data_IF_873499148979
#
_entry.id   IF_873499148979
#
_cell.length_a   1.000
_cell.length_b   1.000
_cell.length_c   1.000
_cell.angle_alpha   90.00
_cell.angle_beta   90.00
_cell.angle_gamma   90.00
#
_symmetry.space_group_name_H-M   'P 1'
#
loop_
_entity.id
_entity.type
_entity.pdbx_description
1 polymer ?
#
# COMPACT_ATOMS: atom_id res chain seq x y z
N UNK A 1 11.34 -24.65 0.98
CA UNK A 1 10.34 -23.07 1.15
C UNK A 1 11.87 -22.38 0.31
N UNK A 2 11.43 -21.85 -1.07
CA UNK A 2 12.54 -21.06 -1.82
C UNK A 2 12.24 -19.38 -1.89
N UNK A 3 13.76 -18.55 -1.17
CA UNK A 3 13.21 -17.43 -1.52
C UNK A 3 13.62 -16.89 -2.73
N UNK A 4 12.77 -15.95 -3.40
CA UNK A 4 12.91 -15.22 -4.87
C UNK A 4 13.84 -14.19 -4.72
N UNK A 5 14.65 -13.17 -4.77
CA UNK A 5 14.42 -12.07 -4.29
C UNK A 5 14.35 -11.44 -6.08
N UNK A 6 14.10 -10.22 -6.30
CA UNK A 6 13.94 -9.30 -6.99
C UNK A 6 14.00 -7.83 -7.06
N UNK A 7 15.18 -7.00 -6.84
CA UNK A 7 15.60 -5.68 -6.91
C UNK A 7 15.08 -5.06 -7.90
N UNK A 8 14.44 -3.54 -7.89
CA UNK A 8 13.88 -3.01 -8.91
C UNK A 8 15.15 -1.69 -8.67
N UNK A 9 15.81 -1.92 -10.21
CA UNK A 9 16.92 -1.03 -9.78
C UNK A 9 16.83 0.87 -9.83
N UNK A 10 15.52 0.97 -10.27
CA UNK A 10 15.21 2.68 -10.60
C UNK A 10 13.78 2.72 -10.09
N UNK A 11 13.27 3.55 -9.16
CA UNK A 11 11.96 4.17 -9.25
C UNK A 11 11.82 5.04 -10.29
N UNK A 12 10.36 4.97 -11.31
CA UNK A 12 10.40 6.49 -12.20
C UNK A 12 9.43 7.51 -11.24
N UNK A 13 10.91 8.25 -11.58
CA UNK A 13 9.82 9.38 -11.18
C UNK A 13 9.71 10.23 -12.16
N UNK A 14 8.41 10.34 -12.60
CA UNK A 14 7.69 11.34 -13.44
C UNK A 14 6.55 11.49 -13.28
N UNK A 15 5.84 12.77 -13.26
CA UNK A 15 4.13 13.07 -13.62
C UNK A 15 3.73 12.84 -14.86
N UNK A 16 2.71 11.62 -15.16
CA UNK A 16 2.17 11.77 -16.41
C UNK A 16 0.64 11.42 -15.64
N UNK A 17 -0.70 12.30 -16.63
CA UNK A 17 -1.88 12.11 -15.77
C UNK A 17 -2.49 10.67 -15.93
N UNK A 18 -1.86 9.78 -15.84
CA UNK A 18 -1.98 7.61 -15.71
C UNK A 18 -1.47 7.14 -14.51
N UNK A 19 -1.86 7.64 -13.06
CA UNK A 19 -1.15 7.40 -12.08
C UNK A 19 -1.89 5.54 -11.95
N UNK A 20 -1.99 5.22 -12.99
CA UNK A 20 -2.30 3.48 -13.13
C UNK A 20 -1.28 2.44 -13.92
N UNK A 21 -0.52 3.55 -14.80
CA UNK A 21 0.55 3.08 -16.12
C UNK A 21 1.80 3.13 -15.40
N UNK A 22 2.16 3.14 -14.52
CA UNK A 22 3.50 3.44 -13.72
C UNK A 22 4.11 2.14 -13.43
N UNK A 23 3.25 0.93 -13.07
CA UNK A 23 4.18 -0.79 -13.12
C UNK A 23 5.18 -0.73 -14.41
N UNK A 24 4.73 -0.19 -15.49
CA UNK A 24 5.60 -1.07 -16.66
C UNK A 24 6.79 0.06 -16.90
N UNK A 25 7.75 -0.32 -15.71
CA UNK A 25 9.12 -0.03 -15.98
C UNK A 25 10.05 -0.71 -15.41
N UNK A 26 10.38 -2.10 -14.95
CA UNK A 26 11.75 -2.85 -14.71
C UNK A 26 12.24 -3.66 -16.35
N UNK A 27 12.80 -3.25 -17.52
CA UNK A 27 13.67 -4.21 -18.22
C UNK A 27 14.65 -5.31 -17.73
N UNK A 28 14.02 -6.34 -17.32
CA UNK A 28 16.03 -7.03 -17.97
C UNK A 28 16.45 -7.92 -16.38
N UNK A 29 15.55 -8.81 -15.88
CA UNK A 29 16.43 -10.14 -15.73
C UNK A 29 15.21 -11.17 -15.15
N UNK A 30 15.68 -12.60 -15.57
CA UNK A 30 14.93 -13.57 -14.76
C UNK A 30 13.32 -14.24 -15.44
N UNK A 31 13.89 -14.60 -16.46
CA UNK A 31 12.67 -15.23 -17.24
C UNK A 31 11.52 -16.50 -16.93
N UNK A 32 11.69 -16.49 -15.11
CA UNK A 32 11.47 -17.59 -13.89
C UNK A 32 10.58 -16.29 -13.60
N UNK A 33 10.81 -14.98 -13.21
CA UNK A 33 10.04 -14.16 -12.60
C UNK A 33 9.13 -13.07 -13.20
N UNK A 34 9.62 -13.08 -14.77
CA UNK A 34 8.48 -13.20 -15.58
C UNK A 34 6.79 -13.69 -15.56
N UNK A 35 7.59 -15.00 -15.70
CA UNK A 35 6.62 -16.00 -15.52
C UNK A 35 5.75 -15.98 -14.27
N UNK A 36 6.21 -15.73 -13.06
CA UNK A 36 5.64 -15.78 -11.55
C UNK A 36 4.98 -14.28 -11.37
N UNK A 37 5.57 -13.20 -12.20
CA UNK A 37 4.87 -12.15 -11.87
C UNK A 37 4.13 -12.08 -12.74
N UNK A 38 3.62 -12.77 -13.92
CA UNK A 38 2.49 -12.92 -14.83
C UNK A 38 1.68 -13.90 -14.08
N UNK A 39 2.08 -14.60 -12.82
CA UNK A 39 1.28 -15.71 -12.19
C UNK A 39 0.76 -15.07 -11.15
N UNK A 40 0.94 -13.57 -10.79
CA UNK A 40 0.69 -12.84 -9.59
C UNK A 40 -0.45 -11.91 -10.62
N UNK A 41 -0.30 -11.61 -11.46
CA UNK A 41 -0.86 -10.42 -12.36
C UNK A 41 -2.13 -10.42 -13.28
N UNK A 42 -2.73 -11.74 -12.84
CA UNK A 42 -3.55 -12.39 -13.65
C UNK A 42 -5.18 -11.75 -12.90
N UNK A 43 -6.06 -11.34 -14.54
CA UNK A 43 -7.18 -10.45 -14.20
C UNK A 43 -8.40 -11.22 -13.86
N UNK A 44 -9.15 -11.08 -13.02
CA UNK A 44 -10.09 -11.59 -12.57
C UNK A 44 -11.92 -11.02 -13.45
N UNK A 45 -12.42 -11.77 -13.46
CA UNK A 45 -14.06 -11.34 -14.07
C UNK A 45 -14.95 -11.01 -13.27
N UNK A 46 -14.03 -10.73 -11.64
CA UNK A 46 -14.65 -10.83 -10.68
C UNK A 46 -15.44 -8.89 -10.18
N UNK A 47 -15.83 -8.62 -9.55
CA UNK A 47 -16.03 -7.43 -8.98
C UNK A 47 -15.26 -7.52 -7.61
N UNK A 48 -13.87 -6.62 -7.90
CA UNK A 48 -13.13 -6.59 -6.50
C UNK A 48 -13.76 -6.01 -5.37
N UNK A 49 -13.15 -7.00 -4.18
CA UNK A 49 -14.29 -7.20 -3.00
C UNK A 49 -13.85 -5.24 -2.47
N UNK A 50 -15.02 -4.77 -2.47
CA UNK A 50 -15.54 -3.23 -1.94
C UNK A 50 -15.21 -3.89 -0.24
N UNK A 51 -15.00 -3.40 0.69
CA UNK A 51 -14.97 -3.10 1.49
C UNK A 51 -16.54 -2.53 2.19
N UNK A 52 -17.32 -2.42 2.55
CA UNK A 52 -18.64 -2.30 3.20
C UNK A 52 -18.70 -0.53 3.62
N UNK A 53 -18.28 0.48 2.25
CA UNK A 53 -17.84 2.02 3.19
C UNK A 53 -19.22 2.32 4.27
N UNK A 54 -18.47 2.64 5.21
CA UNK A 54 -19.03 3.13 6.47
C UNK A 54 -18.96 4.83 5.50
N UNK A 55 -20.22 5.01 5.33
CA UNK A 55 -19.98 6.48 4.71
C UNK A 55 -19.03 7.55 5.41
N UNK A 56 -18.57 7.79 5.01
CA UNK A 56 -18.12 9.35 4.81
C UNK A 56 -16.45 9.44 4.37
N UNK A 57 -16.40 10.62 3.71
CA UNK A 57 -14.81 10.70 3.22
C UNK A 57 -14.76 10.42 1.99
N UNK A 58 -14.88 11.03 0.73
CA UNK A 58 -14.89 12.65 0.31
C UNK A 58 -13.33 13.01 -0.39
N UNK A 59 -13.12 13.24 -1.54
CA UNK A 59 -11.68 13.81 -2.04
C UNK A 59 -11.19 14.88 -1.01
N UNK A 60 -10.54 14.90 -0.18
CA UNK A 60 -9.73 15.93 0.77
C UNK A 60 -8.00 15.09 -0.26
N UNK A 61 -7.16 16.71 -0.05
CA UNK A 61 -5.90 16.66 -0.15
C UNK A 61 -5.02 16.12 0.63
N UNK A 62 -3.67 15.32 0.43
CA UNK A 62 -3.25 14.58 1.52
C UNK A 62 -2.30 14.95 2.48
N UNK A 63 -3.67 15.95 2.88
CA UNK A 63 -2.66 17.30 4.86
C UNK A 63 -3.42 15.95 6.30
N UNK A 64 -4.00 14.86 5.31
CA UNK A 64 -4.98 14.16 6.99
C UNK A 64 -4.06 13.15 7.15
N UNK A 65 -2.83 12.27 6.77
CA UNK A 65 -2.47 10.90 7.39
C UNK A 65 -3.00 10.04 6.71
N UNK A 66 -4.13 9.80 5.88
CA UNK A 66 -5.02 8.93 5.41
C UNK A 66 -5.06 8.98 3.73
N UNK A 67 -3.98 8.58 3.38
CA UNK A 67 -4.38 7.65 2.13
C UNK A 67 -3.17 7.19 1.91
N UNK A 68 -2.90 6.17 0.65
CA UNK A 68 -3.78 5.19 -1.01
C UNK A 68 -4.54 4.56 -0.05
N UNK A 69 -5.77 3.69 -0.78
CA UNK A 69 -6.45 2.96 -1.00
C UNK A 69 -6.17 2.31 -1.97
N UNK A 70 -5.96 1.31 -1.41
CA UNK A 70 -5.43 0.11 -2.72
C UNK A 70 -3.82 -0.22 -2.68
N UNK A 71 -2.77 -1.20 -2.23
CA UNK A 71 -1.49 -1.56 -2.37
C UNK A 71 -1.52 -2.04 -3.70
N UNK A 72 -2.83 -2.00 -4.65
CA UNK A 72 -2.33 -2.81 -5.70
C UNK A 72 -3.45 -2.64 -6.93
N UNK A 73 -2.69 -2.67 -8.34
CA UNK A 73 -3.72 -2.95 -9.44
C UNK A 73 -3.27 -3.82 -10.11
N UNK A 74 -1.80 -4.66 -9.51
CA UNK A 74 -1.41 -6.10 -9.90
C UNK A 74 -1.83 -6.98 -9.08
N UNK A 75 -2.95 -6.83 -7.78
CA UNK A 75 -3.02 -7.99 -7.07
C UNK A 75 -4.37 -7.56 -7.04
N UNK A 76 -5.46 -9.29 -6.96
CA UNK A 76 -6.88 -9.22 -7.41
C UNK A 76 -7.34 -8.92 -6.10
N UNK A 77 -6.94 -8.25 -5.17
CA UNK A 77 -7.55 -7.70 -3.75
C UNK A 77 -7.25 -6.28 -3.64
N UNK A 78 -7.85 -5.40 -3.25
CA UNK A 78 -7.41 -4.27 -2.85
C UNK A 78 -7.37 -4.24 -1.27
N UNK A 79 -6.11 -3.71 -0.65
CA UNK A 79 -5.90 -3.65 0.94
C UNK A 79 -5.78 -2.35 1.19
N UNK A 80 -5.76 -1.85 2.16
CA UNK A 80 -5.46 -0.42 2.64
C UNK A 80 -4.21 -0.73 3.41
N UNK A 81 -3.61 -0.01 2.87
CA UNK A 81 -1.78 0.19 4.08
C UNK A 81 -2.42 1.30 4.99
N UNK A 82 -1.84 0.53 6.25
CA UNK A 82 -2.06 2.22 7.47
C UNK A 82 -0.53 3.11 7.91
N UNK A 83 -1.07 4.30 8.20
CA UNK A 83 0.00 4.79 8.97
C UNK A 83 1.07 4.12 9.75
N UNK A 84 2.46 3.82 9.84
CA UNK A 84 2.94 3.97 10.50
C UNK A 84 3.92 4.31 11.66
N UNK A 85 4.76 5.00 10.66
CA UNK A 85 5.52 5.96 11.17
C UNK A 85 5.89 6.92 10.23
N UNK A 86 6.92 8.34 10.43
CA UNK A 86 7.32 8.94 10.24
C UNK A 86 8.98 8.59 9.88
N UNK A 87 9.73 8.60 8.93
CA UNK A 87 10.85 7.86 8.61
C UNK A 87 12.01 9.09 7.76
N UNK A 88 13.26 8.89 8.42
CA UNK A 88 13.83 10.19 7.40
C UNK A 88 14.79 9.13 6.43
N UNK A 89 14.16 9.02 5.26
CA UNK A 89 15.15 8.78 3.85
C UNK A 89 16.01 9.56 3.36
N UNK A 90 17.45 9.44 3.67
CA UNK A 90 18.57 10.17 2.92
C UNK A 90 18.31 11.65 3.26
N UNK A 91 17.43 12.20 3.97
CA UNK A 91 17.13 13.70 4.54
C UNK A 91 16.03 13.90 3.83
N UNK A 92 15.23 13.00 3.62
CA UNK A 92 13.68 13.31 2.76
C UNK A 92 12.77 12.45 3.76
N UNK A 93 11.87 13.00 4.78
CA UNK A 93 11.08 13.00 5.30
C UNK A 93 9.82 12.14 5.04
N UNK A 94 9.63 10.96 5.28
CA UNK A 94 8.55 9.50 4.59
C UNK A 94 7.85 9.51 5.20
N UNK A 95 6.67 8.78 4.70
CA UNK A 95 5.61 8.05 5.80
C UNK A 95 5.32 7.08 5.40
N UNK A 96 6.15 6.01 6.54
CA UNK A 96 5.89 4.36 6.37
C UNK A 96 4.24 4.13 6.43
N UNK A 97 3.72 3.49 5.46
CA UNK A 97 2.97 2.58 5.57
C UNK A 97 3.15 1.08 5.03
N UNK A 98 2.37 0.27 6.01
CA UNK A 98 2.50 -0.92 6.75
C UNK A 98 1.02 -1.74 6.23
N UNK A 99 1.48 -3.18 5.81
CA UNK A 99 0.28 -3.61 5.77
C UNK A 99 -0.35 -3.77 7.21
N UNK A 100 -1.91 -4.17 7.84
CA UNK A 100 -2.22 -3.86 8.71
C UNK A 100 -2.78 -5.54 9.13
N UNK A 101 -2.19 -6.01 10.44
CA UNK A 101 -2.30 -7.47 10.45
C UNK A 101 -3.36 -8.17 10.15
N UNK A 102 -4.99 -7.22 10.02
CA UNK A 102 -6.21 -7.84 9.80
C UNK A 102 -6.29 -8.02 8.44
N UNK A 103 -5.53 -7.77 8.02
CA UNK A 103 -5.81 -7.21 6.54
C UNK A 103 -5.98 -9.03 5.38
N UNK A 104 -5.24 -10.08 5.95
CA UNK A 104 -5.61 -11.10 5.45
C UNK A 104 -6.19 -11.79 6.75
N UNK A 105 -6.34 -11.84 7.60
CA UNK A 105 -7.41 -11.95 8.65
C UNK A 105 -8.75 -12.74 7.90
N UNK A 106 -9.25 -13.74 8.88
CA UNK A 106 -10.59 -14.67 8.35
C UNK A 106 -11.57 -13.56 8.31
N UNK A 107 -13.04 -13.88 7.94
CA UNK A 107 -14.19 -13.49 8.32
C UNK A 107 -14.55 -12.79 9.77
N UNK A 108 -14.20 -14.01 10.21
CA UNK A 108 -14.74 -13.92 12.01
C UNK A 108 -14.21 -12.86 12.86
N UNK A 109 -13.31 -12.64 12.72
CA UNK A 109 -12.06 -11.68 13.34
C UNK A 109 -12.25 -10.18 11.99
N UNK A 110 -12.33 -10.46 11.03
CA UNK A 110 -12.42 -9.17 9.86
C UNK A 110 -13.66 -9.46 9.05
N UNK A 111 -14.97 -8.99 8.98
CA UNK A 111 -15.92 -8.94 8.54
C UNK A 111 -15.84 -8.52 7.07
N UNK A 112 -15.19 -7.39 6.70
CA UNK A 112 -14.88 -6.92 5.43
C UNK A 112 -14.21 -8.11 4.62
N UNK A 113 -13.52 -8.61 5.16
CA UNK A 113 -13.02 -9.68 4.13
C UNK A 113 -13.66 -11.18 3.99
N UNK A 114 -15.16 -10.94 3.88
CA UNK A 114 -16.30 -12.31 4.23
C UNK A 114 -15.80 -12.80 2.57
N UNK A 115 -16.16 -10.91 2.04
CA UNK A 115 -16.02 -11.86 -0.10
C UNK A 115 -14.35 -12.36 -0.82
N UNK A 116 -13.38 -12.39 0.77
CA UNK A 116 -11.95 -13.44 -0.38
C UNK A 116 -12.42 -14.46 -0.13
N UNK A 117 -13.59 -14.81 1.24
CA UNK A 117 -13.95 -16.28 1.30
C UNK A 117 -14.23 -16.97 -0.13
N UNK A 118 -14.00 -17.84 -1.04
CA UNK A 118 -14.34 -18.54 -2.15
C UNK A 118 -14.42 -19.81 -1.81
N UNK A 119 -13.67 -20.51 -1.18
CA UNK A 119 -13.81 -22.15 -0.84
C UNK A 119 -13.96 -22.12 0.45
N UNK A 120 -15.03 -22.11 1.05
CA UNK A 120 -15.38 -23.13 2.81
C UNK A 120 -15.34 -24.16 3.02
N UNK A 121 -14.87 -24.94 2.08
CA UNK A 121 -14.08 -26.44 2.18
C UNK A 121 -12.65 -26.34 2.53
N UNK A 122 -12.06 -25.37 1.65
CA UNK A 122 -10.66 -25.38 2.27
C UNK A 122 -10.09 -24.48 3.05
N UNK A 123 -10.90 -24.07 3.58
CA UNK A 123 -10.90 -22.79 4.43
C UNK A 123 -11.87 -22.64 5.99
N UNK A 124 -12.35 -24.07 6.25
CA UNK A 124 -13.09 -24.78 7.00
C UNK A 124 -14.08 -23.65 7.41
N UNK A 125 -14.89 -23.50 6.59
CA UNK A 125 -15.71 -22.60 6.93
C UNK A 125 -15.74 -20.99 6.94
N UNK A 126 -14.44 -20.46 6.24
CA UNK A 126 -13.34 -18.93 6.21
C UNK A 126 -13.29 -19.06 7.57
N UNK A 127 -12.33 -20.19 8.47
CA UNK A 127 -12.01 -19.85 9.46
C UNK A 127 -10.74 -19.70 9.48
N UNK A 128 -9.93 -20.02 8.29
CA UNK A 128 -8.59 -19.81 8.43
C UNK A 128 -8.19 -18.46 8.15
N UNK A 129 -6.88 -18.07 8.60
CA UNK A 129 -6.52 -16.72 8.03
C UNK A 129 -5.41 -16.72 7.89
N UNK A 130 -4.98 -15.76 7.47
CA UNK A 130 -3.21 -15.46 6.92
C UNK A 130 -3.42 -15.81 4.94
N UNK A 131 -4.22 -16.25 4.43
CA UNK A 131 -4.03 -17.37 3.43
C UNK A 131 -5.54 -15.75 2.17
N UNK A 132 -4.85 -15.71 0.73
CA UNK A 132 -5.98 -15.55 0.17
C UNK A 132 -6.03 -16.20 -1.23
N UNK A 133 -7.36 -16.82 -1.47
CA UNK A 133 -7.39 -17.98 -2.81
C UNK A 133 -7.46 -17.03 -3.91
N UNK A 134 -6.53 -17.53 -4.76
CA UNK A 134 -5.84 -16.74 -6.41
C UNK A 134 -6.84 -17.29 -7.26
N UNK A 135 -7.16 -18.71 -6.67
CA UNK A 135 -7.36 -20.03 -8.10
C UNK A 135 -8.15 -19.26 -8.73
N UNK A 136 -9.54 -18.69 -9.13
CA UNK A 136 -10.07 -18.40 -9.97
C UNK A 136 -9.29 -17.50 -10.88
N UNK A 137 -8.72 -16.82 -10.59
CA UNK A 137 -7.33 -16.07 -11.89
C UNK A 137 -6.84 -17.13 -13.14
N UNK A 138 -6.17 -18.30 -11.77
CA UNK A 138 -5.03 -19.17 -12.69
C UNK A 138 -5.83 -21.07 -12.97
N UNK A 139 -7.00 -21.45 -12.49
CA UNK A 139 -7.30 -22.30 -12.89
C UNK A 139 -6.74 -23.63 -12.04
N UNK A 140 -6.05 -23.53 -10.62
CA UNK A 140 -4.98 -24.11 -10.40
C UNK A 140 -5.50 -23.84 -8.58
N UNK A 141 -4.93 -24.57 -7.56
CA UNK A 141 -4.99 -24.16 -6.47
C UNK A 141 -4.62 -23.64 -5.69
N UNK A 142 -3.53 -22.12 -6.08
CA UNK A 142 -2.85 -21.11 -5.87
C UNK A 142 -3.72 -20.46 -4.27
N UNK A 143 -3.10 -20.25 -3.23
CA UNK A 143 -3.02 -18.93 -2.43
C UNK A 143 -1.59 -18.22 -1.85
N UNK A 144 -2.28 -17.16 -2.00
CA UNK A 144 -1.39 -16.10 -1.46
C UNK A 144 -1.29 -15.67 -0.14
N UNK A 145 0.21 -15.66 0.61
CA UNK A 145 -0.05 -15.21 2.12
C UNK A 145 1.09 -14.56 2.52
N UNK A 146 1.62 -13.80 3.49
CA UNK A 146 3.03 -13.06 4.07
C UNK A 146 4.36 -14.59 3.95
N UNK A 147 5.12 -14.14 3.73
CA UNK A 147 6.05 -14.93 3.61
C UNK A 147 6.32 -15.52 5.60
N UNK A 148 6.43 -16.94 5.37
CA UNK A 148 6.28 -17.78 6.54
C UNK A 148 4.93 -18.16 7.47
N UNK A 149 4.07 -17.59 6.71
CA UNK A 149 2.75 -17.61 7.17
C UNK A 149 2.63 -16.60 8.33
N UNK A 150 3.27 -15.43 8.13
CA UNK A 150 3.20 -14.51 8.98
C UNK A 150 1.63 -14.11 9.17
N UNK A 151 1.32 -13.84 10.13
CA UNK A 151 -0.07 -13.58 11.10
C UNK A 151 -1.23 -14.90 10.66
N UNK A 152 -0.72 -15.26 9.84
CA UNK A 152 -1.74 -16.64 9.70
C UNK A 152 -2.13 -17.48 10.68
N UNK A 153 -3.06 -18.65 10.77
CA UNK A 153 -3.30 -19.16 11.82
C UNK A 153 -2.41 -20.29 12.23
N UNK A 154 -1.90 -20.47 13.83
CA UNK A 154 -0.89 -21.44 13.90
C UNK A 154 -0.61 -22.64 13.25
N UNK A 155 -2.09 -23.30 12.83
CA UNK A 155 -1.99 -24.53 12.79
C UNK A 155 -1.25 -24.03 10.94
N UNK A 156 -1.28 -23.50 10.47
CA UNK A 156 -0.16 -23.19 9.20
C UNK A 156 1.12 -23.26 9.65
N UNK A 157 1.22 -22.18 10.21
CA UNK A 157 2.63 -22.06 10.46
C UNK A 157 3.57 -23.50 10.90
N UNK A 158 2.44 -24.16 11.79
CA UNK A 158 3.15 -25.33 12.45
C UNK A 158 2.98 -27.02 11.53
N UNK A 159 2.10 -26.64 10.69
CA UNK A 159 2.20 -27.96 9.56
C UNK A 159 3.39 -28.24 8.70
N UNK A 160 4.56 -27.01 8.39
CA UNK A 160 5.11 -27.25 7.78
C UNK A 160 6.79 -26.74 9.15
N UNK A 161 7.79 -28.48 8.92
CA UNK A 161 9.19 -27.54 9.59
C UNK A 161 9.87 -26.37 8.20
N UNK A 162 10.35 -25.74 9.46
CA UNK A 162 11.20 -24.70 8.86
C UNK A 162 10.86 -23.49 8.59
N UNK A 163 9.25 -22.88 8.99
CA UNK A 163 8.82 -21.92 8.86
C UNK A 163 9.48 -21.20 10.14
N UNK A 164 9.67 -19.79 9.53
CA UNK A 164 10.32 -18.91 11.07
C UNK A 164 9.65 -17.54 10.48
N UNK A 165 8.21 -16.68 10.86
CA UNK A 165 7.64 -15.93 10.90
C UNK A 165 8.09 -14.35 11.46
N UNK A 166 8.45 -13.90 11.06
CA UNK A 166 9.28 -12.33 11.79
C UNK A 166 8.73 -11.35 11.07
N UNK A 167 8.37 -10.35 11.58
CA UNK A 167 7.60 -9.32 11.40
C UNK A 167 8.65 -7.93 10.41
N UNK A 168 9.94 -8.18 10.65
CA UNK A 168 11.18 -7.08 10.40
C UNK A 168 11.08 -7.79 8.71
N UNK A 169 11.63 -8.78 8.59
CA UNK A 169 11.80 -9.63 7.72
C UNK A 169 10.85 -10.27 6.24
N UNK A 170 9.36 -10.02 6.79
CA UNK A 170 8.07 -10.50 6.27
C UNK A 170 6.92 -9.97 5.96
N UNK A 171 7.19 -8.76 6.96
CA UNK A 171 6.25 -7.28 6.55
C UNK A 171 6.35 -6.66 5.39
N UNK A 172 4.99 -6.52 4.53
CA UNK A 172 5.24 -4.99 3.58
C UNK A 172 4.83 -3.67 3.91
N UNK A 173 5.90 -2.57 3.45
CA UNK A 173 5.78 -1.76 3.38
C UNK A 173 5.89 -0.81 2.78
N UNK A 174 5.58 0.83 2.43
CA UNK A 174 5.60 1.26 1.33
C UNK A 174 6.21 2.68 2.25
N UNK A 175 7.33 3.42 1.74
CA UNK A 175 8.23 5.01 2.14
C UNK A 175 7.36 5.66 1.34
N UNK A 176 6.71 6.66 1.27
CA UNK A 176 5.84 7.69 0.49
C UNK A 176 6.05 9.03 0.83
N UNK A 177 6.46 9.56 0.41
CA UNK A 177 6.98 11.23 0.44
C UNK A 177 5.23 12.45 0.59
N UNK A 178 5.28 12.99 1.70
CA UNK A 178 3.99 13.38 1.69
C UNK A 178 3.54 14.44 0.82
N UNK A 179 4.61 14.98 0.58
CA UNK A 179 4.03 16.06 -0.56
C UNK A 179 3.54 15.86 -1.89
N UNK A 180 4.39 15.04 -2.41
CA UNK A 180 4.37 14.57 -3.80
C UNK A 180 3.44 12.95 -4.07
N UNK A 181 3.20 12.48 -3.23
CA UNK A 181 2.94 11.27 -2.61
C UNK A 181 3.45 10.11 -3.49
N UNK A 182 4.82 10.53 -4.10
CA UNK A 182 5.98 9.38 -4.62
C UNK A 182 6.22 8.29 -3.74
N UNK A 183 6.52 7.38 -3.52
CA UNK A 183 7.11 5.75 -2.86
C UNK A 183 8.39 6.11 -3.44
N UNK A 184 9.44 6.47 -2.06
CA UNK A 184 11.11 6.43 -2.35
C UNK A 184 11.67 5.49 -1.41
N UNK A 185 10.82 4.35 -1.35
CA UNK A 185 11.62 3.11 -0.56
C UNK A 185 9.84 2.27 -0.62
N UNK A 186 10.30 0.65 -0.79
CA UNK A 186 8.91 -0.31 -0.60
C UNK A 186 10.15 -1.17 -0.91
N UNK A 187 9.00 -2.45 0.44
CA UNK A 187 9.25 -3.99 0.09
C UNK A 187 7.76 -4.71 -0.18
N UNK A 188 7.40 -5.33 -0.98
CA UNK A 188 6.62 -6.13 -1.55
C UNK A 188 7.15 -7.57 -1.36
N UNK A 189 6.47 -8.11 -0.17
CA UNK A 189 6.95 -9.66 -0.02
C UNK A 189 5.38 -10.39 0.19
N UNK A 190 5.24 -11.53 -0.67
CA UNK A 190 4.22 -12.40 -1.06
C UNK A 190 5.03 -13.83 -1.21
N UNK A 191 4.06 -14.64 -0.60
CA UNK A 191 4.36 -16.21 -0.63
C UNK A 191 3.35 -16.98 -0.97
N UNK A 192 4.15 -18.19 -2.46
CA UNK A 192 2.92 -18.58 -3.03
C UNK A 192 2.57 -20.40 -2.21
N UNK A 193 1.55 -20.20 -1.84
CA UNK A 193 0.94 -21.82 -1.39
C UNK A 193 0.40 -22.36 -2.43
N UNK A 194 0.27 -23.81 -2.06
CA UNK A 194 -0.25 -24.89 -2.89
C UNK A 194 -1.07 -25.49 -1.80
N UNK A 195 -2.62 -25.65 -2.37
CA UNK A 195 -3.23 -26.69 -1.24
C UNK A 195 -3.30 -28.15 -2.17
N UNK A 196 -3.24 -29.09 -0.63
CA UNK A 196 -3.83 -30.63 -1.61
C UNK A 196 -3.78 -31.39 -0.51
N UNK A 197 -4.87 -32.36 -0.85
CA UNK A 197 -5.57 -33.54 0.83
C UNK A 197 -5.34 -34.38 -0.34
N UNK A 198 -6.43 -35.42 0.87
CA UNK A 198 -6.41 -37.16 0.20
C UNK A 198 -7.21 -37.09 -1.29
N UNK A 199 -6.40 -37.69 -1.89
CA UNK A 199 -7.15 -38.23 -3.23
C UNK A 199 -6.63 -39.84 -3.63
N UNK A 200 -7.66 -40.53 -4.05
CA UNK A 200 -7.85 -41.86 -3.97
C UNK A 200 -6.90 -41.98 -5.20
N UNK A 201 -6.90 -41.40 -6.48
CA UNK A 201 -6.64 -41.58 -7.38
C UNK A 201 -4.90 -41.30 -7.75
N UNK A 202 -4.43 -40.61 -6.60
CA UNK A 202 -2.68 -40.21 -6.40
C UNK A 202 -2.45 -41.44 -5.17
N UNK A 203 -1.45 -42.05 -5.34
CA UNK A 203 -0.61 -42.89 -4.46
C UNK A 203 0.21 -41.95 -3.30
N UNK A 204 0.60 -41.13 -3.62
CA UNK A 204 1.39 -40.11 -2.77
C UNK A 204 0.24 -39.12 -1.72
N UNK A 205 -0.58 -39.06 -2.40
CA UNK A 205 -1.81 -37.97 -1.81
C UNK A 205 -3.06 -39.17 -0.65
N UNK A 206 -2.80 -40.32 -1.37
CA UNK A 206 -3.38 -41.33 0.03
C UNK A 206 -2.94 -41.34 1.28
N UNK A 207 -1.81 -41.55 1.17
CA UNK A 207 -1.28 -40.82 2.79
C UNK A 207 -1.72 -39.70 3.65
N UNK A 208 -2.01 -38.57 2.80
CA UNK A 208 -3.00 -36.90 3.46
C UNK A 208 -3.94 -37.19 4.10
N UNK A 209 -3.69 -37.22 5.33
CA UNK A 209 -5.01 -37.25 5.80
C UNK A 209 -6.31 -36.10 5.69
N UNK A 210 -5.57 -34.90 5.57
CA UNK A 210 -5.93 -33.72 6.07
C UNK A 210 -5.87 -32.80 4.78
N UNK A 211 -6.65 -31.51 4.64
CA UNK A 211 -6.10 -30.93 3.77
C UNK A 211 -5.07 -30.00 4.09
N UNK A 212 -3.76 -29.34 3.62
CA UNK A 212 -2.65 -28.74 4.07
C UNK A 212 -2.33 -28.05 2.97
N UNK A 213 -1.75 -26.44 3.50
CA UNK A 213 -1.30 -25.79 2.52
C UNK A 213 0.72 -25.81 2.89
N UNK A 214 0.64 -26.10 1.31
CA UNK A 214 2.47 -26.16 1.03
C UNK A 214 3.19 -24.60 0.62
N UNK A 215 4.01 -24.16 1.55
CA UNK A 215 4.40 -22.63 0.92
C UNK A 215 5.30 -23.63 -0.35
N UNK A 216 5.04 -23.42 -1.32
CA UNK A 216 6.23 -23.50 -2.18
C UNK A 216 7.73 -22.42 -2.71
N UNK A 217 7.05 -21.29 -2.30
CA UNK A 217 8.02 -20.06 -2.63
C UNK A 217 7.69 -18.72 -1.82
N UNK A 218 8.04 -17.90 -1.68
CA UNK A 218 7.92 -16.70 -1.57
C UNK A 218 9.23 -15.60 -2.08
N UNK A 219 8.55 -14.23 -2.69
CA UNK A 219 8.83 -13.28 -3.07
C UNK A 219 9.49 -12.29 -2.58
N UNK A 220 10.10 -11.52 -2.54
CA UNK A 220 10.75 -10.06 -1.96
C UNK A 220 11.19 -9.59 -3.20
N UNK A 221 10.11 -8.45 -3.66
CA UNK A 221 10.13 -7.21 -4.77
C UNK A 221 10.70 -5.81 -3.32
N UNK A 222 11.77 -5.52 -3.95
CA UNK A 222 12.30 -4.24 -3.28
C UNK A 222 13.10 -3.20 -4.03
N UNK A 223 12.86 -2.11 -3.75
CA UNK A 223 13.26 -0.80 -4.29
C UNK A 223 13.39 -0.10 -3.49
N UNK A 224 14.39 1.10 -3.81
CA UNK A 224 15.14 2.13 -2.60
C UNK A 224 15.82 3.05 -3.74
N UNK A 225 15.22 4.21 -3.25
CA UNK A 225 16.05 5.15 -4.34
C UNK A 225 17.78 5.51 -4.08
N UNK A 226 18.30 5.66 -4.70
CA UNK A 226 19.36 5.85 -5.00
C UNK A 226 20.49 7.19 -4.14
N UNK A 227 21.25 7.74 -4.21
CA UNK A 227 21.70 8.71 -3.27
C UNK A 227 22.12 9.60 -5.10
N UNK A 228 22.01 9.64 -5.95
CA UNK A 228 22.00 10.75 -7.09
C UNK A 228 20.33 10.89 -7.68
N UNK A 229 19.21 10.79 -7.17
CA UNK A 229 18.28 10.45 -7.72
C UNK A 229 17.66 11.40 -6.72
N UNK A 230 17.87 10.84 -5.13
CA UNK A 230 17.58 11.04 -3.89
C UNK A 230 18.07 12.94 -3.92
N UNK A 231 19.09 13.27 -4.55
CA UNK A 231 19.97 14.41 -4.26
C UNK A 231 18.96 15.37 -5.48
N UNK A 232 18.61 14.86 -6.66
CA UNK A 232 18.27 15.14 -7.52
C UNK A 232 16.19 15.69 -7.11
N UNK A 233 16.06 14.69 -6.67
CA UNK A 233 14.28 14.61 -5.93
C UNK A 233 14.17 16.01 -4.91
N UNK A 234 15.59 16.25 -4.10
CA UNK A 234 15.49 17.40 -3.01
C UNK A 234 15.37 18.53 -3.97
N UNK A 235 16.18 18.24 -5.37
CA UNK A 235 16.43 19.94 -5.72
C UNK A 235 15.50 20.28 -6.34
N UNK A 236 15.02 19.30 -7.04
CA UNK A 236 14.21 19.55 -9.00
C UNK A 236 12.45 20.10 -7.62
N UNK A 237 12.58 18.70 -6.65
CA UNK A 237 10.74 18.99 -6.54
C UNK A 237 10.48 19.63 -4.75
N UNK A 238 11.10 18.96 -4.15
CA UNK A 238 11.00 20.12 -2.65
C UNK A 238 11.18 21.23 -2.65
N UNK A 239 12.91 21.82 -3.50
CA UNK A 239 13.13 22.80 -2.93
C UNK A 239 12.08 23.90 -4.05
N UNK A 240 11.43 23.27 -4.86
CA UNK A 240 10.73 24.26 -5.78
C UNK A 240 9.11 24.38 -4.63
N UNK A 241 8.65 23.59 -4.25
CA UNK A 241 7.46 23.54 -3.33
C UNK A 241 7.88 24.44 -2.10
N UNK A 242 8.64 23.80 -1.29
CA UNK A 242 8.82 24.98 -0.20
C UNK A 242 9.14 26.32 -0.82
N UNK A 243 10.12 27.15 -2.18
CA UNK A 243 10.17 28.35 -2.50
C UNK A 243 8.53 29.09 -2.90
N UNK A 244 7.36 28.15 -3.48
CA UNK A 244 5.92 28.39 -3.55
C UNK A 244 5.31 28.44 -2.44
N UNK A 245 5.55 27.70 -1.52
CA UNK A 245 4.77 27.74 -0.23
C UNK A 245 5.06 29.11 0.80
N UNK A 246 6.39 29.23 0.61
CA UNK A 246 7.25 30.62 1.35
C UNK A 246 6.54 31.99 0.36
N UNK A 247 6.23 31.61 -0.38
CA UNK A 247 6.02 33.01 -1.52
C UNK A 247 4.38 32.98 -1.18
N UNK A 248 3.94 32.22 -1.35
CA UNK A 248 2.33 32.15 -0.99
C UNK A 248 2.21 32.67 0.27
N UNK A 249 2.84 32.11 1.42
CA UNK A 249 2.45 32.48 2.84
C UNK A 249 2.58 34.40 2.80
N UNK A 250 3.66 34.45 2.06
CA UNK A 250 4.47 36.42 2.12
C UNK A 250 3.44 37.11 1.54
N UNK A 251 2.93 36.09 0.52
CA UNK A 251 1.68 37.28 0.15
C UNK A 251 0.43 37.25 0.91
N UNK A 252 -0.28 36.18 1.34
CA UNK A 252 -1.30 36.56 2.43
C UNK A 252 -0.92 37.29 3.70
N UNK A 253 0.55 37.02 4.71
CA UNK A 253 0.76 37.92 5.59
C UNK A 253 0.64 39.60 5.00
N UNK A 254 1.21 39.81 3.50
CA UNK A 254 1.46 41.11 2.81
C UNK A 254 -0.08 41.99 2.46
N UNK A 255 -1.18 40.95 2.00
CA UNK A 255 -2.26 41.21 1.86
C UNK A 255 -3.47 41.66 2.71
N UNK A 256 -2.98 40.34 3.90
CA UNK A 256 -3.58 40.45 5.17
C UNK A 256 -3.48 41.66 6.10
N UNK A 257 -2.25 42.17 5.93
CA UNK A 257 -1.65 43.79 6.78
C UNK A 257 -1.89 44.78 5.93
N UNK A 258 -2.38 44.96 4.81
CA UNK A 258 -2.63 46.02 4.20
C UNK A 258 -3.98 46.19 4.74
N UNK A 259 -5.22 45.05 4.39
CA UNK A 259 -6.38 44.87 4.64
C UNK A 259 -6.69 45.29 6.01
N UNK A 260 -5.77 44.70 7.12
CA UNK A 260 -6.35 45.46 8.16
C UNK A 260 -6.03 46.80 8.27
N UNK A 261 -4.67 46.94 7.81
CA UNK A 261 -4.72 49.15 8.03
C UNK A 261 -5.11 49.66 7.38
N UNK A 262 -6.37 49.25 6.30
CA UNK A 262 -7.36 50.09 5.10
C UNK A 262 -8.84 50.30 6.56
N UNK A 263 -8.71 49.05 7.21
CA UNK A 263 -9.87 48.58 8.20
C UNK A 263 -9.74 49.94 9.34
N UNK A 264 -8.40 49.80 10.03
CA UNK A 264 -8.09 50.87 10.72
C UNK A 264 -8.31 52.35 10.46
N UNK A 265 -7.61 52.36 8.90
CA UNK A 265 -7.92 53.95 8.32
C UNK A 265 -9.58 54.09 8.05
N UNK A 266 -10.21 53.33 8.01
CA UNK A 266 -11.93 53.26 7.51
C UNK A 266 -12.46 53.65 9.30
N UNK A 267 -11.89 53.27 10.57
CA UNK A 267 -12.75 53.31 11.24
C UNK A 267 -12.46 54.91 11.92
N UNK A 268 -10.54 54.68 12.14
CA UNK A 268 -10.54 56.41 12.48
C UNK A 268 -10.70 57.53 11.56
N UNK A 269 -11.73 57.30 10.34
CA UNK A 269 -12.11 58.29 9.38
C UNK A 269 -13.58 58.49 10.02
N UNK A 270 -14.43 57.55 9.83
CA UNK A 270 -15.88 57.34 10.92
C UNK A 270 -16.20 57.75 12.09
N UNK A 271 -14.98 57.52 12.80
CA UNK A 271 -15.16 58.10 14.26
C UNK A 271 -14.66 59.94 14.33
N UNK A 272 -14.69 60.49 13.54
CA UNK A 272 -14.51 61.86 13.52
C UNK A 272 -15.52 62.32 13.15
N UNK A 273 -15.82 62.97 14.67
CA UNK A 273 -17.30 63.70 14.65
C UNK A 273 -17.44 65.40 13.44
N UNK A 274 -18.63 65.44 13.19
CA UNK A 274 -18.59 65.82 11.75
C UNK A 274 -18.90 67.65 12.43
N UNK A 275 -18.07 68.65 12.08
CA UNK A 275 -17.62 69.91 12.73
C UNK A 275 -19.02 70.38 12.01
N UNK A 276 -19.97 70.84 12.97
CA UNK A 276 -21.19 71.84 12.44
C UNK A 276 -20.34 73.31 12.32
N UNK A 277 -21.26 73.10 10.73
CA UNK A 277 -20.87 74.43 9.53
C UNK A 277 -22.29 75.32 10.15
N UNK A 278 -21.23 76.26 10.67
CA UNK A 278 -21.58 77.72 11.70
C UNK A 278 -22.71 78.53 10.40
N UNK A 279 -23.88 78.82 9.95
CA UNK A 279 -24.23 79.38 9.06
C UNK A 279 -24.22 80.85 9.49
#
# INVERSE_FOLDING_TARGET
MFLVNQEVDHLPVSPTPDSILQEEAVSGSVSLMKELKLLVDGKLDREPCRPQESSLHALLPIANRRFPPSLSSQLLWSISAEFNATVDLKGIDVYRFTLPDNALAAPVSNPDNQCYCTNQVITKNCTVAGVLDISSCRGFPVYISLPHFLHANTDLQQGVVGLNPNQEEHNIFLDVEPITGFTLRFSKRLQLNMVYGPSEDILILNQIRKLTFMPLLWLNETAVLDDETADMFKKELISQIDLLEGFQIGLLVIGSAIFVGCIIGLIVVCSKPDKPRMV
#
